data_IF_251065508309
#
_entry.id   IF_251065508309
#
_cell.length_a   1.000
_cell.length_b   1.000
_cell.length_c   1.000
_cell.angle_alpha   90.00
_cell.angle_beta   90.00
_cell.angle_gamma   90.00
#
_symmetry.space_group_name_H-M   'P 1'
#
loop_
_entity.id
_entity.type
_entity.pdbx_description
1 polymer ?
#
# COMPACT_ATOMS: atom_id res chain seq x y z
N UNK A 1 -61.97 26.96 45.99
CA UNK A 1 -61.37 26.32 44.45
C UNK A 1 -59.95 27.15 43.75
N UNK A 2 -59.71 25.50 42.86
CA UNK A 2 -57.99 25.21 43.35
C UNK A 2 -57.45 26.66 42.50
N UNK A 3 -56.20 26.60 43.20
CA UNK A 3 -54.91 27.33 41.98
C UNK A 3 -53.79 26.45 42.02
N UNK A 4 -53.04 26.02 40.69
CA UNK A 4 -51.96 26.16 40.47
C UNK A 4 -50.56 25.12 40.93
N UNK A 5 -50.27 24.55 39.77
CA UNK A 5 -48.78 24.30 39.30
C UNK A 5 -48.29 22.83 39.74
N UNK A 6 -47.37 21.65 39.00
CA UNK A 6 -46.90 22.18 37.98
C UNK A 6 -46.28 20.01 37.58
N UNK A 7 -45.73 20.01 36.53
CA UNK A 7 -45.00 19.06 35.60
C UNK A 7 -45.21 17.85 35.03
N UNK A 8 -44.98 18.49 34.05
CA UNK A 8 -44.24 17.47 33.14
C UNK A 8 -44.04 16.27 33.03
N UNK A 9 -44.63 15.66 31.56
CA UNK A 9 -43.83 14.57 30.95
C UNK A 9 -44.55 14.23 29.67
N UNK A 10 -44.04 14.40 28.57
CA UNK A 10 -43.33 13.70 27.63
C UNK A 10 -43.25 12.22 27.65
N UNK A 11 -44.79 12.26 26.34
CA UNK A 11 -44.32 10.35 25.92
C UNK A 11 -44.64 10.92 24.27
N UNK A 12 -44.11 10.71 23.27
CA UNK A 12 -42.98 9.91 22.67
C UNK A 12 -44.48 9.66 21.66
N UNK A 13 -44.11 10.18 20.37
CA UNK A 13 -44.58 10.47 18.75
C UNK A 13 -44.01 9.91 18.39
N UNK A 14 -43.51 9.08 18.30
CA UNK A 14 -41.99 8.25 17.18
C UNK A 14 -43.06 8.04 16.08
N UNK A 15 -43.14 8.92 15.01
CA UNK A 15 -43.30 8.84 13.60
C UNK A 15 -41.86 8.41 12.39
N UNK A 16 -41.89 6.87 12.78
CA UNK A 16 -40.66 6.46 12.18
C UNK A 16 -40.82 6.23 10.49
N UNK A 17 -40.27 7.36 10.11
CA UNK A 17 -40.11 7.79 9.08
C UNK A 17 -39.73 6.48 8.12
N UNK A 18 -40.25 5.89 7.38
CA UNK A 18 -39.49 4.36 6.98
C UNK A 18 -38.42 4.60 5.67
N UNK A 19 -37.42 4.96 6.24
CA UNK A 19 -35.65 4.47 5.20
C UNK A 19 -36.10 3.33 5.08
N UNK A 20 -36.56 2.88 3.55
CA UNK A 20 -35.97 1.41 3.38
C UNK A 20 -34.98 1.38 3.30
N UNK A 21 -34.34 0.45 4.32
CA UNK A 21 -32.53 0.37 3.75
C UNK A 21 -32.76 -0.04 2.21
N UNK A 22 -32.13 0.27 1.41
CA UNK A 22 -32.25 -0.34 0.33
C UNK A 22 -31.56 -1.92 0.46
N UNK A 23 -31.80 -3.30 -0.59
CA UNK A 23 -31.31 -3.92 0.35
C UNK A 23 -29.95 -4.64 0.04
N UNK A 24 -29.52 -5.20 1.44
CA UNK A 24 -28.12 -5.21 1.41
C UNK A 24 -27.24 -5.62 0.19
N UNK A 25 -26.80 -5.47 -0.94
CA UNK A 25 -26.08 -5.67 -2.25
C UNK A 25 -25.51 -6.70 -1.33
N UNK A 26 -24.89 -8.06 -1.81
CA UNK A 26 -24.16 -8.82 -1.38
C UNK A 26 -22.98 -8.42 -1.23
N UNK A 27 -22.43 -8.44 -0.24
CA UNK A 27 -21.17 -7.84 0.10
C UNK A 27 -19.92 -9.04 -1.15
N UNK A 28 -19.55 -8.36 -2.07
CA UNK A 28 -18.73 -9.09 -3.04
C UNK A 28 -17.53 -9.58 -2.41
N UNK A 29 -17.52 -10.90 -2.75
CA UNK A 29 -16.30 -11.37 -1.62
C UNK A 29 -15.01 -10.98 -2.33
N UNK A 30 -14.18 -10.59 -1.12
CA UNK A 30 -12.82 -10.31 -0.70
C UNK A 30 -12.24 -10.66 -2.32
N UNK A 31 -11.21 -10.26 -3.05
CA UNK A 31 -10.57 -10.50 -4.52
C UNK A 31 -9.41 -11.43 -3.66
N UNK A 32 -9.35 -12.72 -4.73
CA UNK A 32 -8.61 -13.88 -4.50
C UNK A 32 -7.27 -12.83 -5.02
N UNK A 33 -5.93 -13.27 -5.25
CA UNK A 33 -4.57 -13.00 -5.47
C UNK A 33 -5.49 -13.12 -7.37
N UNK A 34 -5.86 -14.02 -8.09
CA UNK A 34 -6.17 -14.72 -8.90
C UNK A 34 -6.65 -12.90 -9.96
N UNK A 35 -8.25 -12.98 -9.11
CA UNK A 35 -8.89 -12.21 -9.53
C UNK A 35 -8.84 -10.62 -9.43
N UNK A 36 -8.43 -10.51 -7.98
CA UNK A 36 -7.67 -9.05 -7.67
C UNK A 36 -7.40 -7.79 -9.11
N UNK A 37 -6.45 -8.05 -9.34
CA UNK A 37 -6.12 -8.07 -11.59
C UNK A 37 -6.90 -7.83 -11.90
N UNK A 38 -7.34 -8.40 -12.69
CA UNK A 38 -8.68 -7.76 -13.44
C UNK A 38 -10.29 -7.51 -12.64
N UNK A 39 -10.50 -7.10 -11.66
CA UNK A 39 -11.51 -6.19 -10.25
C UNK A 39 -10.28 -4.86 -10.85
N UNK A 40 -9.44 -4.33 -10.32
CA UNK A 40 -8.40 -3.19 -10.56
C UNK A 40 -8.81 -2.64 -11.64
N UNK A 41 -8.08 -3.48 -12.95
CA UNK A 41 -8.34 -3.01 -14.35
C UNK A 41 -9.87 -2.65 -14.64
N UNK A 42 -10.92 -3.74 -14.22
CA UNK A 42 -12.29 -3.46 -14.24
C UNK A 42 -12.50 -2.18 -13.55
N UNK A 43 -12.35 -1.74 -12.59
CA UNK A 43 -12.67 -0.58 -11.37
C UNK A 43 -12.37 0.74 -12.34
N UNK A 44 -10.91 0.76 -13.31
CA UNK A 44 -10.02 1.51 -13.06
C UNK A 44 -10.57 2.00 -14.73
N UNK A 45 -10.99 1.39 -15.56
CA UNK A 45 -11.60 1.14 -16.68
C UNK A 45 -12.79 1.56 -16.81
N UNK A 46 -13.91 1.72 -15.82
CA UNK A 46 -15.26 1.44 -15.57
C UNK A 46 -15.35 3.36 -15.07
N UNK A 47 -13.97 4.35 -14.15
CA UNK A 47 -13.75 5.64 -13.96
C UNK A 47 -13.03 5.84 -14.83
N UNK A 48 -12.61 5.32 -15.98
CA UNK A 48 -12.08 6.08 -16.82
C UNK A 48 -10.67 6.52 -16.59
N UNK A 49 -10.40 6.03 -15.47
CA UNK A 49 -8.59 6.38 -15.04
C UNK A 49 -7.88 6.10 -16.19
N UNK A 50 -8.30 4.85 -17.15
CA UNK A 50 -7.49 4.38 -18.20
C UNK A 50 -6.02 3.48 -17.86
N UNK A 51 -5.75 2.77 -18.28
CA UNK A 51 -4.54 2.24 -18.54
C UNK A 51 -4.72 1.38 -20.26
N UNK A 52 -4.53 1.92 -20.69
CA UNK A 52 -4.20 0.51 -22.18
C UNK A 52 -2.89 -0.62 -21.88
N UNK A 53 -2.35 -0.59 -20.80
CA UNK A 53 -1.32 -1.34 -20.37
C UNK A 53 -1.33 -1.67 -18.75
N UNK A 54 -3.05 -2.26 -18.43
CA UNK A 54 -3.59 -2.40 -17.00
C UNK A 54 -2.91 -4.09 -16.67
N UNK A 55 -2.98 -4.99 -17.45
CA UNK A 55 -3.63 -6.09 -17.93
C UNK A 55 -1.47 -6.60 -17.34
N UNK A 56 -0.95 -6.46 -18.22
CA UNK A 56 0.62 -6.56 -18.55
C UNK A 56 1.30 -6.38 -17.17
N UNK A 57 0.71 -5.01 -16.75
CA UNK A 57 1.54 -3.92 -15.70
C UNK A 57 0.86 -5.23 -14.72
N UNK A 58 0.00 -5.05 -14.27
CA UNK A 58 -0.46 -6.00 -13.05
C UNK A 58 -0.19 -7.50 -12.93
N UNK A 59 -0.01 -8.05 -14.13
CA UNK A 59 0.40 -9.66 -14.08
C UNK A 59 2.16 -9.27 -13.44
N UNK A 60 2.69 -8.27 -13.59
CA UNK A 60 4.14 -8.32 -13.41
C UNK A 60 3.99 -7.60 -11.62
N UNK A 61 2.89 -7.06 -11.22
CA UNK A 61 3.19 -6.40 -10.11
C UNK A 61 2.73 -7.37 -9.47
N UNK A 62 1.84 -8.31 -9.40
CA UNK A 62 1.53 -9.75 -9.04
C UNK A 62 2.93 -10.47 -8.95
N UNK A 63 3.63 -10.56 -9.30
CA UNK A 63 4.95 -11.80 -9.41
C UNK A 63 5.97 -10.80 -8.29
N UNK A 64 5.66 -9.58 -8.26
CA UNK A 64 6.34 -9.11 -7.59
C UNK A 64 6.04 -8.35 -6.00
N UNK A 65 5.06 -8.46 -6.02
CA UNK A 65 4.03 -7.97 -4.79
C UNK A 65 3.67 -9.50 -3.43
N UNK A 66 4.17 -9.26 -2.58
CA UNK A 66 3.62 -9.63 -1.44
C UNK A 66 2.45 -10.34 -2.19
N UNK A 67 1.90 -11.48 -1.60
CA UNK A 67 0.62 -12.30 -1.20
C UNK A 67 -0.28 -10.93 -0.67
N UNK A 68 -1.80 -10.59 -0.64
CA UNK A 68 -2.70 -10.30 0.03
C UNK A 68 -2.74 -8.40 -0.33
N UNK A 69 -1.15 -7.96 -1.55
CA UNK A 69 -1.18 -6.59 -1.62
C UNK A 69 -2.32 -6.56 -2.44
N UNK A 70 -2.26 -6.97 -3.46
CA UNK A 70 -3.39 -6.94 -4.70
C UNK A 70 -4.60 -6.58 -4.42
N UNK A 71 -5.01 -8.17 -3.71
CA UNK A 71 -6.19 -8.28 -3.36
C UNK A 71 -6.78 -6.56 -1.97
N UNK A 72 -5.74 -6.50 -1.07
CA UNK A 72 -5.97 -5.24 -0.30
C UNK A 72 -6.51 -3.77 -0.95
N UNK A 73 -5.19 -3.68 -1.83
CA UNK A 73 -5.06 -2.81 -3.17
C UNK A 73 -6.65 -2.43 -3.96
N UNK A 74 -7.28 -3.68 -4.48
CA UNK A 74 -8.58 -3.71 -4.96
C UNK A 74 -9.80 -3.38 -4.54
N UNK A 75 -9.30 -3.98 -2.90
CA UNK A 75 -10.53 -4.22 -2.23
C UNK A 75 -10.68 -2.78 -1.87
N UNK A 76 -9.39 -1.96 -1.62
CA UNK A 76 -9.91 -0.33 -1.65
C UNK A 76 -10.50 0.44 -3.18
N UNK A 77 -9.79 0.29 -4.17
CA UNK A 77 -10.11 0.85 -5.07
C UNK A 77 -12.28 0.61 -5.30
N UNK A 78 -12.34 -0.65 -5.19
CA UNK A 78 -13.58 -0.89 -5.19
C UNK A 78 -14.59 -0.52 -4.47
N UNK A 79 -14.03 -0.12 -3.09
CA UNK A 79 -14.94 0.91 -2.31
C UNK A 79 -14.57 2.54 -2.53
N UNK A 80 -13.67 2.64 -2.60
CA UNK A 80 -14.08 4.27 -2.88
C UNK A 80 -13.92 5.31 -4.17
N UNK A 81 -13.70 3.81 -5.32
CA UNK A 81 -14.24 4.27 -6.56
C UNK A 81 -16.02 3.69 -6.97
N UNK A 82 -16.61 3.11 -5.91
CA UNK A 82 -18.06 2.65 -6.30
C UNK A 82 -18.85 3.77 -7.38
N UNK A 83 -18.76 5.02 -7.13
CA UNK A 83 -19.11 5.95 -7.87
C UNK A 83 -18.08 6.88 -9.08
N UNK A 84 -17.80 6.05 -9.59
CA UNK A 84 -16.95 7.41 -10.92
C UNK A 84 -17.57 8.47 -11.22
N UNK A 85 -18.58 8.56 -11.54
CA UNK A 85 -19.46 10.38 -11.68
C UNK A 85 -19.68 11.29 -10.58
N UNK A 86 -19.39 10.85 -9.35
CA UNK A 86 -19.35 11.42 -8.01
C UNK A 86 -18.28 12.79 -8.17
N UNK A 87 -17.01 12.40 -8.89
CA UNK A 87 -15.97 13.32 -8.86
C UNK A 87 -15.14 13.19 -9.81
N UNK A 88 -14.72 14.72 -9.81
CA UNK A 88 -13.53 15.42 -11.30
C UNK A 88 -12.66 13.95 -11.16
N UNK A 89 -12.09 13.54 -12.33
CA UNK A 89 -11.15 12.62 -12.88
C UNK A 89 -9.48 12.89 -11.95
N UNK A 90 -9.45 14.38 -12.12
CA UNK A 90 -8.29 14.39 -10.84
C UNK A 90 -8.09 13.73 -9.14
N UNK A 91 -9.41 14.03 -8.99
CA UNK A 91 -9.89 13.52 -7.85
C UNK A 91 -10.08 12.16 -7.67
N UNK A 92 -10.29 11.00 -8.68
CA UNK A 92 -10.30 9.77 -8.56
C UNK A 92 -8.97 9.31 -9.03
N UNK A 93 -8.18 9.96 -9.75
CA UNK A 93 -6.72 9.55 -9.52
C UNK A 93 -5.62 9.60 -8.36
N UNK A 94 -6.06 10.71 -6.98
CA UNK A 94 -5.86 11.04 -6.11
C UNK A 94 -6.09 9.93 -5.17
N UNK A 95 -7.60 9.36 -5.25
CA UNK A 95 -7.75 8.06 -4.81
C UNK A 95 -7.32 7.18 -5.15
N UNK A 96 -6.73 6.61 -6.27
CA UNK A 96 -5.75 5.62 -6.26
C UNK A 96 -4.58 5.31 -6.11
N UNK A 97 -4.05 6.69 -5.93
CA UNK A 97 -2.89 6.74 -4.81
C UNK A 97 -2.89 6.68 -3.23
N UNK A 98 -4.15 7.55 -2.75
CA UNK A 98 -4.42 6.96 -1.91
C UNK A 98 -4.91 6.07 -1.34
N UNK A 99 -5.32 4.77 -1.80
CA UNK A 99 -5.64 3.76 -1.61
C UNK A 99 -4.46 3.11 -1.83
N UNK A 100 -3.44 3.31 -2.86
CA UNK A 100 -1.92 2.64 -2.88
C UNK A 100 -1.34 2.66 -1.63
N UNK A 101 -1.11 3.98 -1.10
CA UNK A 101 -0.31 4.67 -0.22
C UNK A 101 -0.74 4.20 1.52
N UNK A 102 -1.97 4.06 1.70
CA UNK A 102 -2.84 3.28 2.62
C UNK A 102 -2.69 1.81 2.74
N UNK A 103 -2.48 0.86 1.43
CA UNK A 103 -2.17 -0.60 1.48
C UNK A 103 -0.63 -0.32 1.63
N UNK A 104 0.29 0.43 1.40
CA UNK A 104 1.52 0.38 1.97
C UNK A 104 1.55 0.51 3.08
N UNK A 105 1.02 1.26 4.17
CA UNK A 105 1.10 1.71 5.07
C UNK A 105 0.64 0.39 6.13
N UNK A 106 -0.12 -0.23 5.71
CA UNK A 106 -0.54 -1.29 6.29
C UNK A 106 0.94 -2.35 6.25
N UNK A 107 1.37 -2.64 5.35
CA UNK A 107 2.49 -3.60 5.18
C UNK A 107 3.55 -2.66 5.73
N UNK A 108 4.06 -2.15 5.78
CA UNK A 108 5.23 -1.01 6.81
C UNK A 108 5.35 -1.24 8.05
N UNK A 109 4.31 -1.57 8.87
CA UNK A 109 3.67 -2.10 10.18
C UNK A 109 4.36 -3.19 10.53
N UNK A 110 3.80 -4.31 9.66
CA UNK A 110 3.86 -5.58 9.96
C UNK A 110 5.22 -5.95 9.27
N UNK A 111 5.09 -6.93 7.99
CA UNK A 111 6.10 -7.31 7.64
C UNK A 111 7.15 -6.51 6.28
N UNK A 112 6.70 -5.36 6.15
CA UNK A 112 7.66 -4.37 5.53
C UNK A 112 8.68 -3.59 6.17
N UNK A 113 8.43 -3.68 7.55
CA UNK A 113 9.69 -3.35 8.64
C UNK A 113 10.74 -4.18 8.32
N UNK A 114 10.68 -5.25 8.61
CA UNK A 114 11.49 -6.49 8.14
C UNK A 114 12.23 -6.61 7.17
N UNK A 115 11.22 -6.63 5.88
CA UNK A 115 12.50 -6.03 4.49
C UNK A 115 13.10 -5.06 4.45
N UNK A 116 13.00 -3.48 4.78
CA UNK A 116 13.35 -2.53 5.16
C UNK A 116 14.81 -2.56 5.86
N UNK A 117 14.43 -3.49 7.00
CA UNK A 117 15.78 -3.43 7.94
C UNK A 117 16.78 -4.11 7.51
N UNK A 118 16.19 -5.73 6.25
CA UNK A 118 17.23 -6.69 5.31
C UNK A 118 18.41 -5.73 4.72
N UNK A 119 17.19 -4.79 3.80
CA UNK A 119 18.14 -3.94 2.71
C UNK A 119 19.08 -3.04 3.38
N UNK A 120 18.45 -2.42 4.85
CA UNK A 120 19.43 -1.14 5.06
C UNK A 120 20.82 -2.12 5.82
N UNK A 121 20.52 -3.28 6.17
CA UNK A 121 21.76 -4.16 6.62
C UNK A 121 22.83 -4.20 5.76
N UNK A 122 22.38 -4.64 4.54
CA UNK A 122 22.99 -4.58 3.25
C UNK A 122 23.89 -3.69 3.27
N UNK A 123 23.25 -2.14 2.69
CA UNK A 123 23.95 -0.93 2.79
C UNK A 123 24.66 -0.72 3.72
N UNK A 124 24.86 -0.67 4.83
CA UNK A 124 25.47 -0.68 5.83
C UNK A 124 26.70 -1.54 6.13
N UNK A 125 26.54 -3.14 5.69
CA UNK A 125 27.89 -3.99 5.57
C UNK A 125 28.30 -3.80 4.51
N UNK A 126 28.10 -3.08 3.35
CA UNK A 126 28.57 -2.19 2.24
C UNK A 126 29.33 -1.11 2.06
N UNK A 127 28.32 -0.45 3.59
CA UNK A 127 29.27 0.92 3.63
C UNK A 127 30.89 0.39 4.79
N UNK A 128 30.56 -0.33 5.80
CA UNK A 128 31.91 -0.82 6.20
C UNK A 128 32.67 -1.66 5.37
N UNK A 129 32.49 -2.44 4.65
CA UNK A 129 33.49 -3.28 3.81
C UNK A 129 34.28 -1.74 2.70
N UNK A 130 33.39 -1.30 2.42
CA UNK A 130 33.85 0.37 1.65
C UNK A 130 34.52 0.90 1.43
N UNK A 131 34.35 1.06 3.19
CA UNK A 131 35.14 2.50 4.38
C UNK A 131 35.25 1.82 5.23
N UNK A 132 36.25 1.49 6.23
CA UNK A 132 36.47 0.83 7.37
C UNK A 132 36.85 1.91 8.36
N UNK A 133 35.94 2.19 9.30
CA UNK A 133 36.19 2.95 10.55
C UNK A 133 35.75 4.09 11.04
N UNK A 134 34.06 4.41 9.85
CA UNK A 134 33.71 5.29 9.74
C UNK A 134 32.59 5.19 11.17
N UNK A 135 31.56 4.45 10.90
CA UNK A 135 30.10 3.99 11.88
C UNK A 135 30.37 2.54 12.24
N UNK A 136 29.83 1.52 13.17
CA UNK A 136 29.34 0.51 12.97
C UNK A 136 28.47 0.35 12.38
N UNK A 137 28.02 -1.02 11.61
CA UNK A 137 26.76 -1.60 10.99
C UNK A 137 25.61 -1.30 11.77
N UNK A 138 25.47 -1.32 13.56
CA UNK A 138 24.11 -1.12 13.63
C UNK A 138 23.95 0.14 13.75
N UNK A 139 25.01 1.15 13.83
CA UNK A 139 24.86 2.47 13.89
C UNK A 139 24.00 3.22 12.72
N UNK A 140 25.03 2.56 11.64
CA UNK A 140 24.59 3.11 10.58
C UNK A 140 22.61 2.18 10.44
N UNK A 141 22.58 0.93 10.39
CA UNK A 141 21.28 0.23 10.24
C UNK A 141 20.46 1.65 10.81
N UNK A 142 20.07 1.91 12.29
CA UNK A 142 19.08 2.33 13.15
C UNK A 142 19.05 3.94 12.39
N UNK A 143 20.51 4.58 12.07
CA UNK A 143 20.21 6.03 11.13
C UNK A 143 19.65 5.99 9.95
N UNK A 144 19.82 4.66 9.11
CA UNK A 144 19.77 4.63 7.66
C UNK A 144 17.70 4.30 7.81
N UNK A 145 17.62 3.55 8.90
CA UNK A 145 15.81 2.60 8.97
C UNK A 145 14.84 3.75 8.40
N UNK A 146 14.91 5.28 9.57
CA UNK A 146 13.78 6.09 9.69
C UNK A 146 14.12 6.62 8.00
N UNK A 147 14.96 7.10 7.45
CA UNK A 147 15.17 7.50 6.13
C UNK A 147 14.44 6.87 5.15
N UNK A 148 14.94 5.65 5.12
CA UNK A 148 14.29 4.33 3.93
C UNK A 148 12.99 4.51 4.37
N UNK A 149 12.31 4.15 5.42
CA UNK A 149 11.01 3.64 5.50
C UNK A 149 10.05 4.63 4.81
N UNK A 150 10.55 6.18 5.15
CA UNK A 150 9.88 7.66 4.87
C UNK A 150 9.68 7.58 3.30
N UNK A 151 10.97 7.11 2.37
CA UNK A 151 10.79 7.05 1.26
C UNK A 151 10.41 5.95 0.00
N UNK A 152 9.89 6.93 -1.08
CA UNK A 152 9.82 5.76 -2.14
C UNK A 152 10.03 4.34 -2.04
N UNK A 153 11.11 4.53 -1.77
CA UNK A 153 11.74 2.88 -2.07
C UNK A 153 11.60 2.01 -0.82
N UNK A 154 11.51 2.53 0.38
CA UNK A 154 11.17 1.96 1.59
C UNK A 154 9.73 1.69 1.48
N UNK A 155 9.07 2.26 1.04
CA UNK A 155 7.52 2.18 0.61
C UNK A 155 7.48 0.81 -0.40
N UNK A 156 7.88 1.07 -1.38
CA UNK A 156 8.02 -0.47 -2.84
C UNK A 156 8.79 -1.84 -1.88
N UNK A 157 9.55 -1.19 -1.05
CA UNK A 157 10.52 -2.83 -0.42
C UNK A 157 9.55 -3.14 0.54
N UNK A 158 8.29 -2.35 1.36
CA UNK A 158 7.32 -2.67 1.94
C UNK A 158 6.47 -4.18 2.14
N UNK A 159 6.29 -3.82 0.18
CA UNK A 159 4.85 -4.91 -0.68
C UNK A 159 5.55 -5.87 -1.23
N UNK A 160 6.78 -5.96 -1.64
CA UNK A 160 7.77 -6.50 -2.34
C UNK A 160 7.53 -7.92 -1.33
N UNK A 161 7.76 -8.78 -2.23
CA UNK A 161 8.16 -10.44 -2.16
C UNK A 161 9.22 -10.66 -1.44
N UNK A 162 9.52 -11.33 -0.57
CA UNK A 162 10.76 -11.66 0.71
C UNK A 162 11.87 -11.82 -0.53
N UNK A 163 11.62 -12.63 -1.22
CA UNK A 163 12.71 -13.46 -2.17
C UNK A 163 13.38 -12.09 -3.37
N UNK A 164 12.43 -11.14 -3.27
CA UNK A 164 13.31 -10.28 -4.30
C UNK A 164 13.90 -9.20 -3.41
N UNK A 165 13.22 -9.02 -2.62
CA UNK A 165 14.54 -8.30 -1.04
C UNK A 165 15.50 -8.87 -1.04
N UNK A 166 15.20 -9.93 -0.73
CA UNK A 166 16.51 -10.96 -0.43
C UNK A 166 17.82 -10.94 -1.77
N UNK A 167 17.21 -10.95 -2.55
CA UNK A 167 17.82 -10.53 -3.99
C UNK A 167 18.43 -9.18 -4.06
N UNK A 168 17.94 -8.33 -3.05
CA UNK A 168 18.35 -6.66 -3.67
C UNK A 168 19.32 -6.77 -2.82
N UNK A 169 18.85 -6.94 -1.27
CA UNK A 169 20.04 -6.78 -0.23
C UNK A 169 21.21 -7.46 -0.93
N UNK A 170 21.70 -8.83 -1.69
CA UNK A 170 22.61 -9.71 -1.40
C UNK A 170 23.31 -8.97 -2.38
N UNK A 171 22.28 -8.25 -4.13
CA UNK A 171 23.46 -7.51 -4.89
C UNK A 171 23.61 -6.28 -4.21
N UNK A 172 23.44 -5.71 -3.38
CA UNK A 172 23.32 -4.54 -2.73
C UNK A 172 25.05 -4.51 -1.56
N UNK A 173 24.70 -5.89 -0.66
CA UNK A 173 25.83 -6.33 0.48
C UNK A 173 27.17 -6.65 -0.62
N UNK A 174 26.78 -7.17 -1.79
CA UNK A 174 28.19 -7.24 -3.06
C UNK A 174 28.65 -6.86 -4.13
N UNK A 175 27.54 -5.74 -4.11
CA UNK A 175 27.91 -4.97 -5.22
C UNK A 175 29.31 -3.71 -5.01
N UNK A 176 29.67 -3.21 -6.13
CA UNK A 176 30.90 -2.55 -6.21
C UNK A 176 30.58 -1.36 -5.20
N UNK A 177 31.69 -1.13 -4.88
CA UNK A 177 31.83 0.36 -4.03
C UNK A 177 31.52 1.70 -4.91
N UNK A 178 31.98 1.73 -5.82
CA UNK A 178 31.68 3.06 -7.18
C UNK A 178 30.46 3.49 -7.22
N UNK A 179 29.42 2.42 -6.86
CA UNK A 179 27.56 2.60 -7.12
C UNK A 179 27.54 3.77 -6.07
N UNK A 180 26.82 4.88 -6.69
CA UNK A 180 26.60 5.87 -5.77
C UNK A 180 25.27 5.65 -5.23
N UNK A 181 24.35 4.53 -5.72
CA UNK A 181 22.95 4.43 -5.74
C UNK A 181 23.11 2.77 -5.90
N UNK A 182 23.51 2.05 -4.66
CA UNK A 182 23.32 0.61 -5.00
C UNK A 182 21.88 -0.13 -4.65
N UNK A 183 21.06 0.43 -3.89
CA UNK A 183 19.60 -0.15 -3.69
C UNK A 183 18.77 0.19 -4.89
N UNK A 184 18.93 1.83 -5.53
CA UNK A 184 18.29 1.65 -6.90
C UNK A 184 18.65 0.71 -8.03
N UNK A 185 20.24 0.64 -8.51
CA UNK A 185 20.82 -0.06 -9.51
C UNK A 185 20.33 -1.69 -9.11
N UNK A 186 20.21 -1.94 -8.22
CA UNK A 186 20.08 -3.83 -7.62
C UNK A 186 18.89 -4.01 -7.84
N UNK A 187 17.85 -3.07 -7.78
CA UNK A 187 16.69 -3.02 -7.65
C UNK A 187 16.00 -3.05 -9.19
N UNK A 188 16.82 -2.18 -9.79
CA UNK A 188 16.45 -1.95 -11.39
C UNK A 188 17.14 -3.01 -12.33
N UNK A 189 18.14 -3.93 -11.80
CA UNK A 189 18.74 -4.86 -12.04
C UNK A 189 17.84 -6.10 -11.92
N UNK A 190 17.19 -6.24 -10.88
CA UNK A 190 16.14 -7.24 -10.85
C UNK A 190 14.95 -6.93 -11.17
N UNK A 191 14.54 -6.33 -11.90
CA UNK A 191 13.52 -5.27 -12.81
C UNK A 191 13.30 -6.29 -13.80
N UNK A 192 14.64 -6.56 -14.70
CA UNK A 192 15.08 -7.21 -15.83
C UNK A 192 15.32 -8.37 -16.00
N UNK A 193 15.46 -9.40 -14.90
CA UNK A 193 15.50 -10.77 -15.15
C UNK A 193 13.85 -11.02 -14.71
N UNK A 194 13.66 -12.25 -16.24
CA UNK A 194 11.79 -12.46 -16.72
C UNK A 194 11.10 -13.60 -15.54
#
# INVERSE_FOLDING_TARGET
>A
MRRLLVLKSLAMVLVSCGVERPPATPARPAPTEEDACARVCEQLGECAIAPMSCAPSCARDQARLRPGVQPAFASCLERELVRCDARPIADRRQLVSLCWTATLEGWSKEAGKAAITEVVRAVCERAARCEPGTESVDECATALASKLRDSPQGKTLAVARPELVTGIATCVRDGSCAEPHPVAACAAASEKEP
#
